data_IF_514941109498
#
_entry.id   IF_514941109498
#
_cell.length_a   1.000
_cell.length_b   1.000
_cell.length_c   1.000
_cell.angle_alpha   90.00
_cell.angle_beta   90.00
_cell.angle_gamma   90.00
#
_symmetry.space_group_name_H-M   'P 1'
#
loop_
_entity.id
_entity.type
_entity.pdbx_description
1 polymer ?
#
# COMPACT_ATOMS: atom_id res chain seq x y z
N UNK A 1 -24.53 -1.31 -3.68
CA UNK A 1 -23.01 -1.17 -2.63
C UNK A 1 -24.46 -1.36 -1.54
N UNK A 2 -24.08 -2.91 -1.67
CA UNK A 2 -24.87 -3.52 -0.11
C UNK A 2 -23.23 -3.38 0.70
N UNK A 3 -23.15 -2.75 1.59
CA UNK A 3 -22.09 -2.61 2.88
C UNK A 3 -22.23 -4.04 3.51
N UNK A 4 -21.87 -5.16 4.06
CA UNK A 4 -22.20 -5.91 4.62
C UNK A 4 -22.24 -5.63 6.35
N UNK A 5 -23.98 -5.54 6.49
CA UNK A 5 -24.14 -5.73 7.98
C UNK A 5 -22.96 -5.64 9.03
N UNK A 6 -22.60 -6.70 8.79
CA UNK A 6 -21.57 -7.69 9.32
C UNK A 6 -20.09 -6.90 9.76
N UNK A 7 -19.38 -6.65 8.60
CA UNK A 7 -18.61 -5.76 8.54
C UNK A 7 -18.22 -4.43 8.98
N UNK A 8 -19.10 -3.96 8.67
CA UNK A 8 -19.53 -2.63 9.46
C UNK A 8 -19.61 -2.99 11.16
N UNK A 9 -20.18 -3.77 11.31
CA UNK A 9 -20.44 -3.88 13.21
C UNK A 9 -19.24 -4.57 13.83
N UNK A 10 -18.26 -5.59 12.95
CA UNK A 10 -16.85 -5.79 13.51
C UNK A 10 -16.18 -4.46 13.79
N UNK A 11 -15.94 -4.11 13.27
CA UNK A 11 -15.07 -2.44 13.17
C UNK A 11 -15.49 -1.32 14.22
N UNK A 12 -17.09 -1.49 14.14
CA UNK A 12 -17.33 -0.64 15.38
C UNK A 12 -17.49 -1.15 16.71
N UNK A 13 -17.11 -2.52 16.73
CA UNK A 13 -16.88 -3.46 17.97
C UNK A 13 -15.35 -3.05 18.51
N UNK A 14 -13.97 -3.07 16.96
CA UNK A 14 -12.92 -2.99 17.80
C UNK A 14 -13.10 -1.58 17.72
N UNK A 15 -13.27 -0.76 17.79
CA UNK A 15 -13.54 0.68 17.57
C UNK A 15 -13.99 1.02 19.33
N UNK A 16 -14.88 0.25 19.66
CA UNK A 16 -15.43 0.35 21.34
C UNK A 16 -14.12 -0.17 21.98
N UNK A 17 -13.85 -1.40 21.75
CA UNK A 17 -12.47 -1.62 22.32
C UNK A 17 -11.36 -0.05 22.50
N UNK A 18 -11.30 0.23 21.56
CA UNK A 18 -10.46 1.37 21.54
C UNK A 18 -10.68 2.23 22.56
N UNK A 19 -11.98 2.94 22.34
CA UNK A 19 -12.30 3.96 23.43
C UNK A 19 -12.72 3.85 25.13
N UNK A 20 -12.73 2.19 25.40
CA UNK A 20 -12.68 2.07 26.55
C UNK A 20 -11.45 2.00 27.02
N UNK A 21 -10.20 1.28 26.22
CA UNK A 21 -9.01 1.22 26.25
C UNK A 21 -8.71 2.76 26.66
N UNK A 22 -8.90 3.46 26.68
CA UNK A 22 -8.82 5.30 26.39
C UNK A 22 -9.65 5.97 27.60
N UNK A 23 -10.67 5.01 28.60
CA UNK A 23 -11.56 5.30 28.92
C UNK A 23 -12.08 6.55 28.66
N UNK A 24 -12.59 7.08 27.24
CA UNK A 24 -13.04 8.52 26.61
C UNK A 24 -14.66 8.57 26.86
N UNK A 25 -15.27 9.19 27.68
CA UNK A 25 -16.97 9.61 27.95
C UNK A 25 -16.95 10.29 26.44
N UNK A 26 -18.64 10.15 26.79
CA UNK A 26 -19.09 10.95 24.97
C UNK A 26 -18.57 12.72 25.84
N UNK A 27 -17.55 13.25 25.30
CA UNK A 27 -17.49 14.50 24.72
C UNK A 27 -16.64 15.07 23.74
N UNK A 28 -16.52 16.50 22.97
CA UNK A 28 -16.30 16.69 21.66
C UNK A 28 -15.29 16.21 21.46
N UNK A 29 -14.20 16.05 22.21
CA UNK A 29 -12.94 15.41 21.84
C UNK A 29 -12.71 13.98 21.39
N UNK A 30 -13.47 12.84 21.84
CA UNK A 30 -13.24 11.91 21.37
C UNK A 30 -13.48 11.01 20.03
N UNK A 31 -14.11 11.74 18.98
CA UNK A 31 -13.95 11.43 17.68
C UNK A 31 -12.74 11.58 17.31
N UNK A 32 -12.19 12.79 17.81
CA UNK A 32 -11.11 13.28 17.04
C UNK A 32 -10.18 12.05 17.76
N UNK A 33 -9.66 12.38 18.70
CA UNK A 33 -8.54 11.65 19.29
C UNK A 33 -8.92 10.06 18.25
N UNK A 34 -10.07 9.10 18.40
CA UNK A 34 -10.30 8.19 17.65
C UNK A 34 -9.58 8.07 16.39
N UNK A 35 -10.23 9.46 15.64
CA UNK A 35 -9.98 9.61 13.75
C UNK A 35 -8.38 9.65 13.64
N UNK A 36 -7.57 10.19 15.21
CA UNK A 36 -6.28 10.33 14.93
C UNK A 36 -5.17 9.09 14.88
N UNK A 37 -6.12 8.52 16.43
CA UNK A 37 -5.08 6.91 16.30
C UNK A 37 -5.30 6.34 14.86
N UNK A 38 -6.38 6.27 14.57
CA UNK A 38 -6.61 5.32 12.98
C UNK A 38 -6.15 5.78 11.92
N UNK A 39 -5.67 6.90 12.03
CA UNK A 39 -4.79 7.40 10.75
C UNK A 39 -3.25 7.40 10.77
N UNK A 40 -2.99 8.01 12.26
CA UNK A 40 -1.45 7.79 12.45
C UNK A 40 -1.12 7.22 13.79
N UNK A 41 -2.03 6.46 14.52
CA UNK A 41 -1.68 5.30 15.05
C UNK A 41 -1.22 6.17 16.51
N UNK A 42 -0.72 5.21 17.32
CA UNK A 42 -0.68 5.24 18.75
C UNK A 42 -0.06 6.63 19.02
N UNK A 43 0.97 6.77 18.13
CA UNK A 43 1.98 7.71 18.38
C UNK A 43 1.24 9.50 18.24
N UNK A 44 0.06 8.85 17.90
CA UNK A 44 -1.05 10.78 18.24
C UNK A 44 -1.05 10.87 19.39
N UNK A 45 -1.77 10.03 20.08
CA UNK A 45 -1.67 10.36 21.48
C UNK A 45 -0.79 11.32 22.06
N UNK A 46 0.67 11.79 21.75
CA UNK A 46 1.25 12.82 21.86
C UNK A 46 0.78 14.30 22.06
N UNK A 47 -0.80 14.16 20.96
CA UNK A 47 -0.93 15.71 21.00
C UNK A 47 -2.41 15.85 22.01
N UNK A 48 -2.64 14.96 22.70
CA UNK A 48 -3.93 14.44 23.52
C UNK A 48 -3.81 14.48 25.36
N UNK A 49 -2.23 14.96 25.90
CA UNK A 49 -1.86 14.77 27.37
C UNK A 49 -2.67 15.40 27.96
N UNK A 50 -3.18 16.38 27.48
CA UNK A 50 -4.26 17.33 28.37
C UNK A 50 -5.67 16.94 28.16
N UNK A 51 -5.83 16.15 27.44
CA UNK A 51 -6.90 15.71 27.37
C UNK A 51 -7.42 14.30 27.35
N UNK A 52 -6.68 13.33 28.28
CA UNK A 52 -6.52 12.45 29.36
C UNK A 52 -6.22 12.11 30.54
N UNK A 53 -6.90 11.45 31.26
CA UNK A 53 -6.28 11.04 32.42
C UNK A 53 -4.87 10.86 32.37
N UNK A 54 -4.03 11.21 33.39
CA UNK A 54 -2.51 11.03 33.45
C UNK A 54 -2.43 9.46 33.49
N UNK A 55 -2.83 8.58 34.40
CA UNK A 55 -2.81 7.05 34.25
C UNK A 55 -3.00 6.72 33.57
N UNK A 56 -4.20 7.05 32.53
CA UNK A 56 -4.56 6.38 31.38
C UNK A 56 -3.73 6.69 30.26
N UNK A 57 -3.00 7.81 30.23
CA UNK A 57 -2.21 8.31 28.80
C UNK A 57 -1.33 7.18 29.08
N UNK A 58 -0.16 7.21 30.70
CA UNK A 58 0.79 6.74 30.72
C UNK A 58 0.88 5.08 30.57
N UNK A 59 -0.31 4.57 30.88
CA UNK A 59 -0.41 3.25 30.42
C UNK A 59 -1.10 2.71 29.03
N UNK A 60 -1.16 4.01 28.21
CA UNK A 60 -1.80 4.03 26.88
C UNK A 60 -0.08 3.75 25.75
N UNK A 61 0.68 4.51 26.62
CA UNK A 61 2.15 5.31 25.98
C UNK A 61 3.30 3.93 26.03
N UNK A 62 2.76 3.27 27.58
CA UNK A 62 3.78 2.71 27.71
C UNK A 62 4.74 1.35 26.35
N UNK A 63 5.71 1.26 26.30
CA UNK A 63 6.20 0.11 25.42
C UNK A 63 6.13 -0.71 25.12
N UNK A 64 5.16 -1.54 26.17
CA UNK A 64 4.58 -2.92 26.05
C UNK A 64 3.24 -2.83 25.00
N UNK A 65 3.02 -3.86 24.73
CA UNK A 65 1.40 -4.53 24.37
C UNK A 65 0.68 -4.47 25.26
N UNK A 66 0.37 -3.26 25.34
CA UNK A 66 -1.16 -2.63 26.79
C UNK A 66 -2.18 -3.08 25.80
N UNK A 67 -3.44 -2.72 26.52
CA UNK A 67 -4.82 -2.96 26.24
C UNK A 67 -5.27 -2.01 24.88
N UNK A 68 -4.22 -0.60 24.64
CA UNK A 68 -4.50 0.03 23.34
C UNK A 68 -3.45 -0.39 22.50
N UNK A 69 -2.55 -0.70 22.46
CA UNK A 69 -1.95 -1.78 21.58
C UNK A 69 -2.73 -3.06 20.60
N UNK A 70 -3.27 -3.63 21.87
CA UNK A 70 -3.83 -4.95 21.23
C UNK A 70 -5.36 -4.46 20.59
N UNK A 71 -5.88 -3.57 21.23
CA UNK A 71 -7.05 -2.76 20.09
C UNK A 71 -6.79 -2.34 19.02
N UNK A 72 -5.66 -1.76 18.71
CA UNK A 72 -5.45 -1.15 17.60
C UNK A 72 -4.82 -2.18 16.41
N UNK A 73 -4.20 -3.29 17.20
CA UNK A 73 -3.82 -3.98 16.19
C UNK A 73 -4.91 -4.87 15.44
N UNK A 74 -5.78 -4.92 16.84
CA UNK A 74 -7.06 -5.92 16.04
C UNK A 74 -7.65 -4.82 15.30
N UNK A 75 -8.19 -3.96 15.23
CA UNK A 75 -8.75 -2.75 14.53
C UNK A 75 -8.41 -2.51 12.81
N UNK A 76 -6.67 -2.99 13.00
CA UNK A 76 -6.19 -2.35 11.37
C UNK A 76 -6.16 -4.02 11.22
N UNK A 77 -6.28 -5.38 11.35
CA UNK A 77 -6.39 -6.22 10.55
C UNK A 77 -7.91 -6.77 10.41
N UNK A 78 -8.53 -6.15 11.05
CA UNK A 78 -10.06 -6.20 10.75
C UNK A 78 -10.28 -5.29 9.52
N UNK A 79 -9.78 -3.94 9.32
CA UNK A 79 -9.74 -3.33 8.68
C UNK A 79 -9.34 -3.81 7.09
N UNK A 80 -7.82 -4.48 7.98
CA UNK A 80 -7.69 -4.97 6.12
C UNK A 80 -8.52 -5.84 5.44
N UNK A 81 -9.20 -6.39 6.27
CA UNK A 81 -10.13 -7.80 5.69
C UNK A 81 -11.19 -7.21 4.98
N UNK A 82 -11.93 -6.38 6.18
CA UNK A 82 -13.48 -5.59 5.94
C UNK A 82 -12.91 -4.70 4.53
N UNK A 83 -11.69 -4.44 4.56
CA UNK A 83 -11.71 -2.84 3.06
C UNK A 83 -11.61 -3.91 1.65
N UNK A 84 -10.86 -5.03 1.82
CA UNK A 84 -10.07 -5.75 0.65
C UNK A 84 -11.03 -6.98 0.58
N UNK A 85 -11.66 -7.82 1.41
CA UNK A 85 -12.59 -8.69 1.50
C UNK A 85 -13.33 -8.95 -0.31
N UNK A 86 -14.03 -8.21 -0.61
CA UNK A 86 -14.67 -8.27 -1.51
C UNK A 86 -14.02 -7.95 -2.77
N UNK A 87 -12.90 -7.11 -3.03
CA UNK A 87 -11.96 -6.55 -4.48
C UNK A 87 -10.90 -7.21 -4.50
N UNK A 88 -10.53 -7.58 -3.56
CA UNK A 88 -9.27 -8.34 -3.43
C UNK A 88 -9.17 -9.63 -2.39
N UNK A 89 -10.22 -10.40 -2.82
CA UNK A 89 -9.88 -11.61 -1.76
C UNK A 89 -8.43 -12.54 -1.61
N UNK A 90 -7.45 -12.50 -2.63
CA UNK A 90 -6.29 -13.19 -2.46
C UNK A 90 -5.13 -12.47 -1.64
N UNK A 91 -5.32 -11.02 -1.52
CA UNK A 91 -4.74 -10.56 -0.63
C UNK A 91 -5.39 -11.07 1.39
N UNK A 92 -6.60 -10.86 1.23
CA UNK A 92 -6.85 -11.38 2.98
C UNK A 92 -6.86 -12.71 2.65
N UNK A 93 -6.68 -13.58 1.78
CA UNK A 93 -5.90 -15.24 1.96
C UNK A 93 -4.72 -15.46 2.15
N UNK A 94 -3.57 -14.19 1.66
CA UNK A 94 -2.38 -14.27 1.88
C UNK A 94 -2.10 -13.71 3.50
N UNK A 95 -2.82 -12.76 4.15
CA UNK A 95 -2.73 -12.09 5.23
C UNK A 95 -2.89 -13.33 6.42
N UNK A 96 -4.40 -14.35 6.08
CA UNK A 96 -4.15 -15.72 6.54
C UNK A 96 -3.80 -16.34 6.73
N UNK A 97 -2.07 -16.74 5.86
CA UNK A 97 -1.28 -17.63 5.41
C UNK A 97 -0.35 -17.22 6.18
N UNK A 98 -0.18 -15.83 6.29
CA UNK A 98 1.09 -15.13 7.26
C UNK A 98 0.53 -14.79 8.91
N UNK A 99 -0.50 -15.43 9.28
CA UNK A 99 -0.98 -14.64 10.39
C UNK A 99 0.27 -15.36 11.79
N UNK A 100 0.40 -16.01 11.40
CA UNK A 100 1.71 -17.19 12.53
C UNK A 100 2.99 -16.57 12.08
N UNK A 101 3.17 -15.71 11.02
CA UNK A 101 4.60 -15.46 10.77
C UNK A 101 5.17 -14.43 11.83
N UNK A 102 6.56 -14.77 11.85
CA UNK A 102 6.71 -13.30 13.07
C UNK A 102 7.07 -11.85 12.38
N UNK A 103 6.85 -11.82 11.10
CA UNK A 103 6.70 -11.15 10.84
C UNK A 103 5.45 -10.14 10.64
N UNK A 104 4.45 -11.01 10.79
CA UNK A 104 2.72 -10.36 10.61
C UNK A 104 2.62 -9.83 11.81
N UNK A 105 2.92 -10.17 13.17
CA UNK A 105 2.98 -9.57 14.43
C UNK A 105 3.51 -8.10 14.30
N UNK A 106 4.61 -7.68 13.84
CA UNK A 106 5.59 -6.97 13.65
C UNK A 106 4.78 -5.53 13.01
N UNK A 107 4.27 -6.34 11.59
CA UNK A 107 3.78 -4.95 11.06
C UNK A 107 2.68 -4.78 11.30
N UNK A 108 1.72 -5.01 12.08
CA UNK A 108 1.00 -5.10 12.78
C UNK A 108 1.15 -3.58 13.66
N UNK A 109 2.20 -4.66 14.47
CA UNK A 109 2.72 -3.46 15.62
C UNK A 109 2.68 -2.71 15.20
N UNK A 110 3.47 -2.14 14.32
CA UNK A 110 3.87 -0.83 13.49
C UNK A 110 3.16 -0.12 13.05
N UNK A 111 1.84 -0.87 12.18
CA UNK A 111 0.41 0.36 11.96
C UNK A 111 -0.02 0.52 13.12
N UNK A 112 -0.27 -0.27 13.87
CA UNK A 112 -0.48 0.23 15.55
C UNK A 112 -0.40 1.37 16.11
N UNK A 113 1.27 1.42 15.60
CA UNK A 113 2.15 2.64 16.81
C UNK A 113 1.67 3.76 15.48
N UNK A 114 2.05 3.51 14.64
CA UNK A 114 2.45 4.65 13.38
C UNK A 114 1.19 5.37 12.25
N UNK A 115 0.20 3.95 12.68
CA UNK A 115 -0.99 3.99 11.59
C UNK A 115 -0.55 4.25 10.06
N UNK A 116 -0.81 5.05 9.64
CA UNK A 116 -0.46 5.44 7.89
C UNK A 116 1.30 5.25 7.22
N UNK A 117 1.69 5.74 8.72
CA UNK A 117 3.63 6.79 8.14
C UNK A 117 4.32 5.66 7.35
N UNK A 118 3.98 4.23 7.48
CA UNK A 118 4.15 3.42 6.28
C UNK A 118 4.09 2.70 5.47
N UNK A 119 2.84 2.94 5.17
CA UNK A 119 1.61 2.88 4.23
C UNK A 119 2.12 3.39 3.15
N UNK A 120 2.33 3.46 1.77
CA UNK A 120 2.46 4.30 0.68
C UNK A 120 0.91 4.08 0.07
N UNK A 121 0.99 4.80 -1.95
CA UNK A 121 -0.10 5.60 -2.08
C UNK A 121 -1.10 4.04 -2.59
N UNK A 122 -0.24 2.61 -2.47
CA UNK A 122 -1.08 1.73 -2.41
C UNK A 122 -0.67 0.63 -0.99
N UNK A 123 -1.80 0.37 -0.37
CA UNK A 123 -1.53 -0.18 1.15
C UNK A 123 -1.37 -1.46 0.69
N UNK A 124 -1.74 -2.17 -0.24
CA UNK A 124 -1.86 -3.82 -0.29
C UNK A 124 -0.11 -4.11 -0.73
N UNK A 125 0.26 -3.23 -1.56
CA UNK A 125 1.56 -3.42 -1.83
C UNK A 125 2.52 -3.15 -0.93
N UNK A 126 2.32 -2.13 -0.06
CA UNK A 126 3.15 -1.76 1.32
C UNK A 126 3.38 -2.59 2.17
N UNK A 127 2.21 -3.60 2.59
CA UNK A 127 1.94 -4.58 3.31
C UNK A 127 2.62 -5.57 2.82
N UNK A 128 2.34 -6.11 1.71
CA UNK A 128 2.77 -7.33 1.18
C UNK A 128 4.81 -7.18 1.09
N UNK A 129 4.85 -5.81 0.73
CA UNK A 129 6.21 -5.56 1.13
C UNK A 129 6.78 -6.22 2.11
N UNK A 130 6.25 -5.45 3.28
CA UNK A 130 7.25 -5.81 4.70
C UNK A 130 6.85 -6.83 5.42
N UNK A 131 5.48 -7.58 4.90
CA UNK A 131 5.40 -9.29 5.21
C UNK A 131 6.64 -10.21 4.32
N UNK A 132 6.46 -9.86 2.97
CA UNK A 132 7.78 -11.04 2.74
C UNK A 132 9.23 -10.88 2.34
N UNK A 133 9.37 -9.95 2.79
CA UNK A 133 11.06 -9.21 2.48
C UNK A 133 11.45 -8.81 4.12
N UNK A 134 12.62 -9.97 4.51
CA UNK A 134 13.21 -9.78 6.06
C UNK A 134 14.25 -8.77 5.87
N UNK A 135 14.31 -8.42 6.97
CA UNK A 135 14.74 -6.74 7.68
C UNK A 135 13.83 -5.63 7.37
N UNK A 136 13.22 -5.88 6.88
CA UNK A 136 11.77 -4.24 7.16
C UNK A 136 11.59 -4.12 8.47
N UNK A 137 12.47 -3.88 9.10
CA UNK A 137 11.68 -3.71 10.83
C UNK A 137 11.87 -2.01 10.97
N UNK A 138 11.47 -1.51 12.52
CA UNK A 138 11.63 -0.13 12.76
C UNK A 138 12.92 0.50 12.29
N UNK A 139 14.21 0.11 12.93
CA UNK A 139 15.60 0.78 12.30
C UNK A 139 15.49 1.06 10.45
N UNK A 140 14.95 0.12 10.14
CA UNK A 140 15.24 -0.18 8.08
C UNK A 140 14.17 1.20 7.94
N UNK A 141 12.99 1.60 8.55
CA UNK A 141 11.99 2.75 8.07
C UNK A 141 12.90 3.76 8.85
N UNK A 142 13.39 4.06 9.93
CA UNK A 142 13.81 5.36 10.24
C UNK A 142 15.42 5.49 9.91
N UNK A 143 15.86 4.68 9.39
CA UNK A 143 17.25 4.68 9.51
C UNK A 143 18.18 4.02 7.81
N UNK A 144 17.47 4.00 7.42
CA UNK A 144 17.75 3.05 6.30
C UNK A 144 16.94 3.28 5.23
N UNK A 145 17.08 3.72 4.21
CA UNK A 145 16.20 4.01 3.44
C UNK A 145 15.43 2.63 2.37
N UNK A 146 16.01 1.50 2.91
CA UNK A 146 16.00 -0.16 2.24
C UNK A 146 14.35 -0.15 1.60
N UNK A 147 13.26 -0.17 2.64
CA UNK A 147 12.01 0.20 2.44
C UNK A 147 11.52 1.24 0.69
N UNK A 148 12.02 2.18 1.08
CA UNK A 148 11.69 3.58 0.11
C UNK A 148 12.43 3.08 -1.21
N UNK A 149 13.58 2.26 -0.99
CA UNK A 149 14.46 1.81 -2.31
C UNK A 149 14.11 0.84 -2.81
N UNK A 150 13.47 -0.37 -2.22
CA UNK A 150 12.96 -1.34 -2.93
C UNK A 150 11.48 -1.26 -2.72
N UNK A 151 10.64 -0.13 -2.36
CA UNK A 151 9.12 0.49 -2.75
C UNK A 151 9.76 1.13 -4.19
N UNK A 152 10.44 2.48 -4.44
CA UNK A 152 10.89 2.68 -6.06
C UNK A 152 11.38 1.33 -6.55
N UNK A 153 12.31 0.86 -6.81
CA UNK A 153 13.01 -0.23 -7.20
C UNK A 153 11.77 -0.68 -8.31
N UNK A 154 10.66 -1.67 -7.22
CA UNK A 154 9.95 -2.56 -8.06
C UNK A 154 8.41 -1.66 -8.81
N UNK A 155 8.38 -0.38 -8.02
CA UNK A 155 7.50 0.27 -8.82
C UNK A 155 7.58 1.16 -10.10
N UNK A 156 8.83 1.17 -10.47
CA UNK A 156 9.46 1.79 -11.21
C UNK A 156 9.75 0.51 -12.40
N UNK A 157 10.48 -0.43 -12.29
CA UNK A 157 11.01 -1.63 -12.47
C UNK A 157 10.06 -2.87 -12.96
N UNK A 158 9.06 -2.66 -12.39
CA UNK A 158 8.04 -3.94 -11.95
C UNK A 158 9.14 -5.00 -11.12
N UNK A 159 8.30 -6.53 -11.22
CA UNK A 159 8.57 -7.46 -10.44
C UNK A 159 9.88 -7.96 -11.04
N UNK A 160 10.38 -7.73 -12.37
CA UNK A 160 11.37 -8.07 -12.79
C UNK A 160 12.80 -7.89 -12.27
N UNK A 161 12.76 -6.50 -11.87
CA UNK A 161 13.74 -6.01 -11.08
C UNK A 161 14.74 -6.70 -9.74
N UNK A 162 13.09 -7.86 -8.98
CA UNK A 162 13.68 -8.49 -7.90
C UNK A 162 13.86 -10.13 -8.27
N UNK A 163 14.76 -10.22 -9.29
CA UNK A 163 14.81 -11.48 -9.97
C UNK A 163 15.46 -12.53 -8.92
N UNK A 164 15.83 -12.17 -7.74
CA UNK A 164 16.30 -13.42 -7.02
C UNK A 164 15.37 -13.84 -5.96
N UNK A 165 14.19 -13.33 -6.22
CA UNK A 165 13.14 -14.17 -5.13
C UNK A 165 12.73 -15.16 -6.23
N UNK A 166 13.22 -16.60 -5.66
CA UNK A 166 13.18 -17.90 -6.01
C UNK A 166 11.59 -18.55 -5.46
N UNK A 167 10.96 -18.01 -4.96
CA UNK A 167 9.54 -18.49 -4.37
C UNK A 167 8.81 -18.07 -5.35
N UNK A 168 7.72 -18.70 -6.39
CA UNK A 168 6.91 -18.70 -7.25
C UNK A 168 5.78 -17.88 -6.26
N UNK A 169 5.81 -18.86 -5.06
CA UNK A 169 4.16 -18.08 -4.41
C UNK A 169 4.34 -16.95 -4.30
N UNK A 170 5.45 -16.05 -3.31
CA UNK A 170 5.91 -15.18 -2.98
C UNK A 170 5.62 -13.85 -3.95
N UNK A 171 6.45 -14.14 -5.24
CA UNK A 171 6.35 -13.42 -6.79
C UNK A 171 5.03 -13.32 -7.32
N UNK A 172 3.97 -14.20 -6.92
CA UNK A 172 2.80 -14.54 -7.65
C UNK A 172 1.63 -13.45 -6.51
N UNK A 173 2.28 -13.29 -5.39
CA UNK A 173 1.28 -12.47 -4.31
C UNK A 173 2.16 -11.05 -5.00
N UNK A 174 3.42 -10.47 -4.92
CA UNK A 174 4.03 -9.59 -5.54
C UNK A 174 3.71 -9.02 -6.21
N UNK A 175 3.57 -9.73 -7.52
CA UNK A 175 2.50 -9.79 -9.35
C UNK A 175 1.52 -8.95 -8.91
N UNK A 176 0.36 -9.54 -7.67
CA UNK A 176 -0.66 -9.08 -7.85
C UNK A 176 -0.70 -8.19 -7.13
N UNK A 177 -0.17 -7.68 -5.95
CA UNK A 177 0.25 -6.37 -5.56
C UNK A 177 0.40 -5.03 -6.05
N UNK A 178 1.44 -5.34 -7.66
CA UNK A 178 1.76 -4.76 -8.48
C UNK A 178 0.68 -4.19 -9.35
N UNK A 179 -0.15 -5.18 -9.54
CA UNK A 179 -1.14 -4.99 -10.48
C UNK A 179 -2.33 -3.93 -9.82
N UNK A 180 -2.32 -4.03 -8.33
CA UNK A 180 -3.10 -3.35 -7.58
C UNK A 180 -2.64 -1.72 -7.94
N UNK A 181 -1.13 -1.76 -7.55
CA UNK A 181 -0.77 -0.21 -7.66
C UNK A 181 -0.88 0.36 -8.79
N UNK A 182 -0.66 -0.15 -9.96
CA UNK A 182 -0.73 -0.10 -11.54
C UNK A 182 -2.47 0.51 -12.02
N UNK A 183 -3.24 -0.30 -11.76
CA UNK A 183 -4.28 -0.29 -12.30
C UNK A 183 -4.99 1.01 -12.65
N UNK A 184 -5.42 1.35 -11.90
CA UNK A 184 -6.43 2.68 -11.65
C UNK A 184 -5.49 3.34 -12.07
N UNK A 185 -4.16 4.18 -12.15
CA UNK A 185 -3.15 5.32 -12.98
C UNK A 185 -3.44 4.71 -14.57
N UNK A 186 -3.07 3.30 -14.76
CA UNK A 186 -2.81 2.60 -15.98
C UNK A 186 -4.12 3.10 -16.93
N UNK A 187 -4.91 2.15 -16.05
CA UNK A 187 -6.46 2.39 -16.76
C UNK A 187 -6.71 3.53 -17.17
N UNK A 188 -6.81 4.74 -16.74
CA UNK A 188 -6.86 6.21 -16.51
C UNK A 188 -6.27 7.01 -17.47
N UNK A 189 -5.02 6.26 -17.44
CA UNK A 189 -3.97 6.95 -18.83
C UNK A 189 -4.76 6.52 -20.32
N UNK A 190 -4.80 5.11 -20.19
CA UNK A 190 -5.37 4.73 -21.31
C UNK A 190 -6.38 5.06 -21.74
N UNK A 191 -7.62 5.24 -20.85
CA UNK A 191 -8.87 5.65 -20.98
C UNK A 191 -9.39 7.05 -21.32
N UNK A 192 -7.78 7.89 -21.05
CA UNK A 192 -7.73 9.15 -21.39
C UNK A 192 -7.69 9.68 -22.63
N UNK A 193 -6.29 9.11 -23.01
CA UNK A 193 -5.62 9.00 -24.57
C UNK A 193 -6.79 7.99 -25.41
N UNK A 194 -7.93 8.05 -25.09
CA UNK A 194 -9.07 7.14 -25.50
C UNK A 194 -8.35 5.91 -26.37
N UNK A 195 -7.86 4.84 -25.97
CA UNK A 195 -7.14 3.51 -26.62
C UNK A 195 -8.25 2.54 -26.18
N UNK A 196 -9.03 2.15 -27.38
CA UNK A 196 -9.95 1.38 -27.12
C UNK A 196 -9.14 -0.12 -26.21
N UNK A 197 -10.20 -0.61 -25.74
CA UNK A 197 -9.85 -1.80 -24.65
C UNK A 197 -10.40 -3.19 -25.52
N UNK A 198 -9.91 -3.72 -26.89
CA UNK A 198 -10.13 -4.39 -27.28
C UNK A 198 -8.89 -5.51 -27.27
N UNK A 199 -9.56 -6.64 -27.71
CA UNK A 199 -9.21 -8.11 -27.24
C UNK A 199 -8.22 -8.33 -25.36
N UNK A 200 -8.81 -7.70 -24.57
CA UNK A 200 -8.22 -7.15 -23.56
C UNK A 200 -6.97 -6.34 -23.40
N UNK A 201 -6.72 -5.25 -23.90
CA UNK A 201 -5.30 -4.85 -23.89
C UNK A 201 -5.13 -4.14 -22.84
N UNK A 202 -5.43 -4.22 -21.74
CA UNK A 202 -6.02 -3.22 -20.34
C UNK A 202 -5.54 -3.82 -19.51
N UNK A 203 -5.96 -4.98 -19.22
CA UNK A 203 -5.48 -6.25 -19.07
C UNK A 203 -3.98 -6.92 -18.89
N UNK A 204 -3.85 -7.24 -20.13
CA UNK A 204 -2.14 -7.19 -20.77
C UNK A 204 -1.58 -6.22 -20.42
N UNK A 205 -1.64 -4.91 -20.60
CA UNK A 205 -0.97 -3.87 -20.20
C UNK A 205 -0.35 -3.72 -18.85
N UNK A 206 -1.50 -4.01 -18.02
CA UNK A 206 -1.40 -3.83 -16.74
C UNK A 206 -0.55 -5.28 -16.25
N UNK A 207 -0.82 -6.22 -16.95
CA UNK A 207 0.23 -7.68 -16.50
C UNK A 207 1.89 -7.62 -17.16
N UNK A 208 2.41 -7.02 -18.09
CA UNK A 208 3.20 -6.48 -18.72
C UNK A 208 4.07 -5.15 -17.67
N UNK A 209 3.01 -4.18 -17.64
CA UNK A 209 3.33 -3.04 -16.34
C UNK A 209 4.08 -3.42 -15.00
N UNK A 210 3.08 -4.37 -14.28
CA UNK A 210 3.25 -5.18 -13.24
C UNK A 210 4.88 -6.22 -13.74
N UNK A 211 4.85 -6.81 -14.55
CA UNK A 211 6.65 -7.58 -14.60
C UNK A 211 7.57 -7.11 -15.30
N UNK A 212 7.50 -5.83 -15.95
CA UNK A 212 8.64 -5.28 -16.49
C UNK A 212 8.90 -3.88 -15.81
N UNK A 213 7.94 -3.43 -15.04
CA UNK A 213 7.34 -1.32 -15.07
C UNK A 213 6.80 -0.91 -16.29
N UNK A 214 6.40 0.28 -16.48
CA UNK A 214 5.95 1.08 -16.89
C UNK A 214 6.40 0.62 -18.76
N UNK A 215 8.11 1.23 -18.73
CA UNK A 215 8.36 1.52 -20.40
C UNK A 215 8.43 0.62 -20.91
N UNK A 216 9.09 -0.40 -20.33
CA UNK A 216 8.86 -1.91 -20.79
C UNK A 216 7.63 -2.39 -21.29
N UNK A 217 7.30 -2.34 -20.06
CA UNK A 217 5.67 -3.32 -19.68
C UNK A 217 4.73 -2.94 -21.01
N UNK A 218 4.80 -1.18 -21.46
CA UNK A 218 3.84 -0.84 -22.50
C UNK A 218 5.11 -1.21 -24.05
N UNK A 219 6.10 -1.39 -24.03
CA UNK A 219 6.48 -1.65 -25.41
C UNK A 219 5.84 -3.04 -25.99
N UNK A 220 5.52 -3.95 -24.79
CA UNK A 220 5.51 -5.24 -24.85
C UNK A 220 3.88 -5.00 -25.61
N UNK A 221 3.33 -4.53 -25.47
CA UNK A 221 1.86 -4.08 -25.76
C UNK A 221 1.87 -3.09 -27.33
N UNK A 222 2.85 -3.02 -27.70
CA UNK A 222 2.56 -1.64 -28.66
C UNK A 222 2.35 -1.92 -30.32
N UNK A 223 2.92 -3.16 -30.12
CA UNK A 223 1.89 -3.58 -31.48
C UNK A 223 0.22 -3.71 -31.78
N UNK A 224 -0.36 -3.60 -30.87
CA UNK A 224 -1.61 -3.54 -30.84
C UNK A 224 -2.56 -1.95 -30.56
N UNK A 225 -1.51 -1.40 -30.25
CA UNK A 225 -2.20 0.27 -29.90
C UNK A 225 -1.55 1.15 -31.45
N UNK A 226 -2.44 1.91 -31.79
CA UNK A 226 -2.28 2.73 -32.82
C UNK A 226 -0.75 3.65 -32.78
N UNK A 227 -0.18 3.63 -33.63
CA UNK A 227 0.88 4.18 -33.51
C UNK A 227 1.56 5.99 -32.70
N UNK A 228 0.41 6.36 -33.04
CA UNK A 228 0.04 8.45 -32.61
C UNK A 228 -0.38 7.62 -31.10
N UNK A 229 -1.27 6.66 -30.50
CA UNK A 229 -1.94 6.62 -29.45
C UNK A 229 -0.71 6.04 -28.66
N UNK A 230 0.22 5.58 -28.93
CA UNK A 230 1.34 4.80 -28.10
C UNK A 230 2.48 6.07 -27.90
N UNK A 231 2.64 6.48 -28.82
CA UNK A 231 3.20 7.91 -28.63
C UNK A 231 3.37 8.94 -27.37
N UNK A 232 1.75 8.78 -27.37
CA UNK A 232 0.84 9.71 -26.39
C UNK A 232 0.68 9.65 -25.25
N UNK A 233 1.06 8.24 -25.02
CA UNK A 233 1.06 7.03 -23.86
C UNK A 233 2.37 7.26 -23.15
N UNK A 234 3.50 6.84 -24.71
CA UNK A 234 4.88 7.28 -23.63
C UNK A 234 4.92 8.57 -22.91
N UNK A 235 4.20 9.38 -23.73
CA UNK A 235 4.60 11.14 -23.05
C UNK A 235 3.93 11.27 -21.99
N UNK A 236 2.94 10.52 -21.30
CA UNK A 236 1.82 10.82 -20.27
C UNK A 236 2.49 9.96 -19.37
N UNK A 237 2.92 9.12 -19.30
CA UNK A 237 3.31 7.79 -18.30
C UNK A 237 4.03 8.64 -17.10
N UNK A 238 3.39 8.52 -16.39
CA UNK A 238 3.81 9.15 -14.55
C UNK A 238 5.20 8.54 -14.25
N UNK A 239 5.91 9.01 -14.45
CA UNK A 239 7.55 8.81 -13.78
C UNK A 239 7.41 9.45 -12.24
N UNK A 240 7.60 8.46 -11.57
CA UNK A 240 8.11 8.67 -9.71
C UNK A 240 9.00 9.75 -10.36
N UNK A 241 8.68 10.96 -9.01
CA UNK A 241 9.93 12.21 -8.77
C UNK A 241 10.62 12.24 -8.28
N UNK A 242 10.81 10.68 -7.34
CA UNK A 242 11.68 10.64 -6.19
C UNK A 242 13.00 10.12 -7.43
N UNK A 243 13.02 10.28 -8.38
CA UNK A 243 14.78 9.96 -9.13
C UNK A 243 15.52 11.41 -8.86
N UNK A 244 16.76 11.81 -8.86
CA UNK A 244 17.76 12.23 -9.18
C UNK A 244 18.41 12.27 -10.90
N UNK A 245 17.40 11.54 -11.63
CA UNK A 245 17.83 11.07 -12.64
C UNK A 245 16.57 11.75 -13.79
N UNK A 246 15.82 12.93 -13.70
CA UNK A 246 14.84 13.66 -14.40
C UNK A 246 15.55 13.87 -15.67
N UNK A 247 16.90 14.32 -15.79
CA UNK A 247 17.30 14.20 -17.08
C UNK A 247 17.68 13.15 -17.71
N UNK A 248 18.38 11.94 -17.63
CA UNK A 248 18.56 10.46 -18.05
C UNK A 248 17.02 9.75 -18.92
N UNK A 249 16.15 9.66 -18.08
CA UNK A 249 14.71 9.50 -18.13
C UNK A 249 14.21 10.22 -19.27
N UNK A 250 13.52 11.82 -19.50
CA UNK A 250 13.60 12.52 -20.57
C UNK A 250 14.52 12.53 -21.90
N UNK A 251 15.58 12.01 -21.52
CA UNK A 251 16.45 11.80 -22.64
C UNK A 251 15.88 10.15 -23.28
N UNK A 252 15.45 9.59 -22.40
CA UNK A 252 15.44 7.92 -23.04
C UNK A 252 13.88 7.61 -23.20
N UNK A 253 12.95 8.67 -23.05
CA UNK A 253 11.81 8.83 -23.35
C UNK A 253 12.06 9.35 -24.68
N UNK A 254 12.85 11.09 -24.74
CA UNK A 254 12.92 11.16 -26.35
C UNK A 254 13.53 10.49 -27.32
N UNK A 255 14.62 9.91 -27.11
CA UNK A 255 15.38 8.37 -27.71
C UNK A 255 14.89 7.66 -28.25
N UNK A 256 13.91 7.16 -27.26
CA UNK A 256 12.51 6.05 -28.10
C UNK A 256 11.32 6.52 -28.85
N UNK A 257 11.42 7.87 -28.44
CA UNK A 257 10.46 8.23 -29.49
C UNK A 257 10.88 8.92 -30.81
N UNK A 258 12.10 9.28 -30.61
CA UNK A 258 12.87 9.76 -31.63
C UNK A 258 13.29 8.38 -32.68
N UNK A 259 13.06 7.20 -32.18
CA UNK A 259 13.28 5.53 -32.78
C UNK A 259 11.90 5.32 -33.18
N UNK A 260 11.18 5.87 -33.23
CA UNK A 260 9.84 5.77 -33.64
C UNK A 260 8.84 6.40 -34.78
N UNK A 261 10.12 7.42 -34.88
CA UNK A 261 10.15 8.48 -36.60
C UNK A 261 10.60 7.60 -37.61
#
# INVERSE_FOLDING_TARGET
KLGNVGDDEVLKLAKNEIIRALDLEEYEIKDTIINDLLENGRQSLSKYVEDLLPDIYAAATNEDDGELMKSLKKYFEQQWKVKYGSSNQWFVLFLNEYKDAVNYDSVLKRTAEYGNKYVKDCPILSIVLQLLFEGIDDKCFDEINLFNDLWCTITNNGLKSIENFSDNKKRSVLFQGLREYYRSKLFELLGKIKIPDKDNLYELALDNVAEYGWLQGLQAVQKRIIPKFFKTLLENIPVSSDTSGKQGKLDLIKYLVGLLL
#
